data_IF_750006402853
#
_entry.id   IF_750006402853
#
_cell.length_a   1.000
_cell.length_b   1.000
_cell.length_c   1.000
_cell.angle_alpha   90.00
_cell.angle_beta   90.00
_cell.angle_gamma   90.00
#
_symmetry.space_group_name_H-M   'P 1'
#
loop_
_entity.id
_entity.type
_entity.pdbx_description
1 polymer ?
#
# COMPACT_ATOMS: atom_id res chain seq x y z
N UNK A 1 -7.38 -13.91 32.06
CA UNK A 1 -8.03 -12.64 31.98
C UNK A 1 -9.28 -13.06 32.40
N UNK A 2 -9.77 -12.79 33.76
CA UNK A 2 -11.71 -13.12 34.20
C UNK A 2 -12.49 -12.21 33.65
N UNK A 3 -12.99 -12.54 32.54
CA UNK A 3 -14.24 -11.61 32.02
C UNK A 3 -15.58 -11.64 32.89
N UNK A 4 -15.72 -11.15 33.91
CA UNK A 4 -17.11 -10.97 35.16
C UNK A 4 -17.91 -10.10 33.81
N UNK A 5 -18.84 -10.94 33.21
CA UNK A 5 -19.83 -10.25 32.53
C UNK A 5 -20.90 -9.17 33.60
N UNK A 6 -20.59 -8.24 33.20
CA UNK A 6 -21.13 -7.33 33.96
C UNK A 6 -22.94 -7.59 33.91
N UNK A 7 -23.65 -8.04 34.91
CA UNK A 7 -24.97 -7.95 34.72
C UNK A 7 -25.70 -6.98 35.64
N UNK A 8 -26.61 -6.35 35.27
CA UNK A 8 -27.23 -5.33 36.23
C UNK A 8 -27.74 -5.67 36.70
N UNK A 9 -27.53 -4.99 38.43
CA UNK A 9 -27.76 -4.92 39.49
C UNK A 9 -29.21 -4.77 39.78
N UNK A 10 -29.93 -5.90 40.12
CA UNK A 10 -31.48 -6.26 40.93
C UNK A 10 -30.72 -5.37 42.33
N UNK A 11 -31.82 -4.10 42.46
CA UNK A 11 -31.88 -3.46 43.97
C UNK A 11 -33.29 -3.96 44.46
N UNK A 12 -33.64 -4.43 45.41
CA UNK A 12 -35.27 -4.61 45.81
C UNK A 12 -34.97 -3.75 46.95
N UNK A 13 -36.58 -3.03 46.73
CA UNK A 13 -37.00 -1.84 47.62
C UNK A 13 -37.57 -2.78 48.87
N UNK A 14 -37.16 -2.06 50.06
CA UNK A 14 -37.19 -2.57 51.15
C UNK A 14 -39.39 -2.26 51.91
N UNK A 15 -39.80 -3.44 52.02
CA UNK A 15 -41.16 -3.20 52.51
C UNK A 15 -41.24 -3.00 53.89
N UNK A 16 -41.99 -1.93 53.76
CA UNK A 16 -42.25 -1.38 55.19
C UNK A 16 -43.48 -2.14 55.98
N UNK A 17 -43.06 -2.83 57.14
CA UNK A 17 -43.95 -3.90 57.82
C UNK A 17 -44.50 -2.60 59.02
N UNK A 18 -45.74 -2.29 58.40
CA UNK A 18 -46.33 -1.49 59.61
C UNK A 18 -47.63 -2.76 60.62
N UNK A 19 -47.32 -2.76 62.00
CA UNK A 19 -47.62 -3.47 63.19
C UNK A 19 -48.89 -3.43 63.35
N UNK A 20 -49.80 -4.27 63.24
CA UNK A 20 -51.35 -4.46 63.46
C UNK A 20 -51.31 -5.71 64.75
N UNK A 21 -51.93 -5.39 66.06
CA UNK A 21 -51.78 -5.86 67.15
C UNK A 21 -52.70 -7.08 67.12
N UNK A 22 -52.68 -8.16 67.74
CA UNK A 22 -53.41 -9.12 68.29
C UNK A 22 -54.95 -9.67 67.64
N UNK A 23 -53.90 -11.48 68.32
CA UNK A 23 -55.10 -12.30 68.45
C UNK A 23 -56.19 -12.75 67.31
N UNK A 24 -56.61 -13.49 66.97
CA UNK A 24 -57.28 -14.76 66.24
C UNK A 24 -57.00 -15.55 65.33
N UNK A 25 -57.61 -16.70 65.84
CA UNK A 25 -57.57 -18.24 65.33
C UNK A 25 -57.18 -18.69 63.82
N UNK A 26 -56.71 -18.62 63.03
CA UNK A 26 -56.78 -19.37 61.42
C UNK A 26 -55.60 -19.79 61.13
N UNK A 27 -55.00 -21.21 60.60
CA UNK A 27 -53.83 -21.49 59.60
C UNK A 27 -53.05 -20.20 59.14
N UNK A 28 -51.95 -20.07 59.40
CA UNK A 28 -51.17 -19.22 58.74
C UNK A 28 -50.42 -19.92 58.00
N UNK A 29 -50.25 -20.40 56.55
CA UNK A 29 -49.71 -20.94 55.53
C UNK A 29 -48.57 -19.63 55.19
N UNK A 30 -47.47 -19.58 55.41
CA UNK A 30 -46.69 -18.45 54.85
C UNK A 30 -46.62 -18.65 53.55
N UNK A 31 -47.27 -18.20 52.60
CA UNK A 31 -46.87 -17.70 51.05
C UNK A 31 -45.35 -17.24 50.78
N UNK A 32 -44.54 -17.39 50.99
CA UNK A 32 -43.61 -16.47 50.14
C UNK A 32 -43.42 -16.44 48.68
N UNK A 33 -43.82 -15.49 48.55
CA UNK A 33 -43.63 -14.74 46.95
C UNK A 33 -42.06 -14.43 47.03
N UNK A 34 -41.63 -15.97 46.58
CA UNK A 34 -40.43 -15.21 45.62
C UNK A 34 -39.83 -15.15 44.58
N UNK A 35 -40.12 -14.12 44.57
CA UNK A 35 -39.59 -12.85 43.02
C UNK A 35 -38.34 -13.29 42.79
N UNK A 36 -38.36 -14.44 41.73
CA UNK A 36 -37.39 -14.91 40.96
C UNK A 36 -36.41 -13.17 40.62
N UNK A 37 -35.32 -12.68 40.76
CA UNK A 37 -34.29 -11.95 39.90
C UNK A 37 -33.57 -12.87 38.51
N UNK A 38 -34.64 -13.37 38.01
CA UNK A 38 -33.68 -13.80 36.64
C UNK A 38 -32.47 -13.36 36.28
N UNK A 39 -31.26 -13.25 36.54
CA UNK A 39 -30.37 -13.05 35.86
C UNK A 39 -29.88 -13.39 34.55
N UNK A 40 -30.35 -12.91 33.46
CA UNK A 40 -30.00 -13.01 32.11
C UNK A 40 -28.66 -12.91 32.01
N UNK A 41 -27.73 -13.48 32.18
CA UNK A 41 -26.41 -13.79 31.73
C UNK A 41 -26.16 -14.69 30.54
N UNK A 42 -25.56 -14.04 29.57
CA UNK A 42 -24.96 -15.29 28.48
C UNK A 42 -24.34 -16.46 28.69
N UNK A 43 -25.06 -17.66 28.27
CA UNK A 43 -24.62 -19.19 28.72
C UNK A 43 -23.53 -19.07 27.80
N UNK A 44 -22.57 -20.27 28.49
CA UNK A 44 -21.38 -20.88 27.51
C UNK A 44 -21.22 -20.67 26.60
N UNK A 45 -22.32 -21.94 25.97
CA UNK A 45 -23.34 -22.19 25.30
C UNK A 45 -23.58 -21.08 23.78
N UNK A 46 -24.27 -20.27 24.45
CA UNK A 46 -24.27 -18.84 23.51
C UNK A 46 -23.32 -17.57 23.30
N UNK A 47 -22.19 -17.94 24.03
CA UNK A 47 -20.88 -17.57 23.77
C UNK A 47 -20.05 -18.07 22.84
N UNK A 48 -19.62 -19.59 22.78
CA UNK A 48 -19.36 -20.46 22.26
C UNK A 48 -20.07 -20.58 20.71
N UNK A 49 -21.10 -20.67 20.59
CA UNK A 49 -21.76 -20.53 19.21
C UNK A 49 -21.70 -19.05 18.36
N UNK A 50 -21.90 -17.88 19.03
CA UNK A 50 -21.70 -16.55 18.55
C UNK A 50 -20.41 -16.33 17.96
N UNK A 51 -19.14 -16.89 19.10
CA UNK A 51 -17.80 -16.58 18.56
C UNK A 51 -17.44 -17.51 17.29
N UNK A 52 -18.10 -18.58 17.43
CA UNK A 52 -17.77 -19.80 16.05
C UNK A 52 -18.72 -19.64 15.22
N UNK A 53 -20.08 -19.10 15.04
CA UNK A 53 -20.56 -18.65 13.67
C UNK A 53 -19.19 -17.11 13.52
N UNK A 54 -19.32 -16.46 13.95
CA UNK A 54 -18.13 -15.44 13.67
C UNK A 54 -17.06 -15.95 12.93
N UNK A 55 -16.54 -16.67 13.27
CA UNK A 55 -15.13 -17.69 13.28
C UNK A 55 -15.32 -17.66 12.21
N UNK A 56 -16.63 -18.65 11.45
CA UNK A 56 -16.58 -19.03 10.11
C UNK A 56 -16.74 -18.02 9.17
N UNK A 57 -17.27 -16.93 9.29
CA UNK A 57 -18.05 -15.83 8.55
C UNK A 57 -16.57 -15.34 8.42
N UNK A 58 -15.92 -14.68 9.38
CA UNK A 58 -14.91 -14.03 9.14
C UNK A 58 -13.42 -14.93 9.08
N UNK A 59 -13.39 -16.25 9.05
CA UNK A 59 -12.87 -17.24 7.48
C UNK A 59 -12.71 -16.69 5.87
N UNK A 60 -14.19 -16.91 6.27
CA UNK A 60 -14.20 -16.72 4.52
C UNK A 60 -14.26 -15.24 4.08
N UNK A 61 -14.18 -14.27 4.73
CA UNK A 61 -14.69 -12.94 4.35
C UNK A 61 -13.48 -11.97 4.57
N UNK A 62 -12.56 -12.40 5.22
CA UNK A 62 -11.26 -11.67 5.54
C UNK A 62 -10.17 -11.54 4.68
N UNK A 63 -10.19 -12.92 3.93
CA UNK A 63 -9.11 -12.96 3.14
C UNK A 63 -9.45 -12.04 1.47
N UNK A 64 -10.95 -12.06 1.02
CA UNK A 64 -11.12 -11.50 0.03
C UNK A 64 -10.85 -9.92 0.03
N UNK A 65 -11.25 -9.92 1.25
CA UNK A 65 -11.89 -8.41 1.60
C UNK A 65 -10.18 -7.25 1.94
N UNK A 66 -9.27 -8.38 2.21
CA UNK A 66 -7.98 -7.79 2.61
C UNK A 66 -7.23 -7.65 1.24
N UNK A 67 -7.17 -8.90 0.60
CA UNK A 67 -6.86 -8.84 -0.92
C UNK A 67 -7.48 -7.20 -1.83
N UNK A 68 -8.60 -6.99 -1.67
CA UNK A 68 -8.68 -5.87 -2.67
C UNK A 68 -8.47 -4.45 -2.15
N UNK A 69 -8.47 -4.62 -0.46
CA UNK A 69 -7.80 -3.43 0.48
C UNK A 69 -6.39 -3.12 -0.42
N UNK A 70 -5.89 -3.63 -0.08
CA UNK A 70 -4.47 -4.14 -0.71
C UNK A 70 -4.17 -3.25 -2.12
N UNK A 71 -5.07 -3.70 -2.79
CA UNK A 71 -5.01 -3.29 -4.21
C UNK A 71 -5.66 -1.87 -4.49
N UNK A 72 -6.38 -1.33 -3.59
CA UNK A 72 -7.26 -0.15 -3.28
C UNK A 72 -5.91 0.57 -2.92
N UNK A 73 -5.39 0.40 -1.97
CA UNK A 73 -4.08 1.36 -1.38
C UNK A 73 -2.88 0.88 -2.40
N UNK A 74 -2.62 -0.02 -2.82
CA UNK A 74 -1.99 0.15 -4.04
C UNK A 74 -1.73 1.10 -5.24
N UNK A 75 -3.46 1.19 -5.92
CA UNK A 75 -3.92 2.11 -6.60
C UNK A 75 -3.99 3.54 -6.48
N UNK A 76 -4.38 3.84 -5.20
CA UNK A 76 -4.23 5.28 -4.24
C UNK A 76 -2.78 6.13 -4.36
N UNK A 77 -1.86 4.64 -4.02
CA UNK A 77 -0.11 5.22 -3.95
C UNK A 77 0.45 5.49 -5.29
N UNK A 78 0.10 4.71 -6.49
CA UNK A 78 0.25 4.80 -7.90
C UNK A 78 -0.57 6.07 -8.29
N UNK A 79 -1.29 6.75 -8.09
CA UNK A 79 -1.77 7.87 -8.61
C UNK A 79 -1.08 9.06 -8.13
N UNK A 80 -0.95 9.02 -6.63
CA UNK A 80 -0.31 9.98 -5.50
C UNK A 80 1.28 10.26 -6.55
N UNK A 81 2.07 9.23 -6.65
CA UNK A 81 3.35 9.31 -7.08
C UNK A 81 3.31 9.45 -8.66
N UNK A 82 2.55 9.46 -9.14
CA UNK A 82 2.18 10.10 -11.14
C UNK A 82 1.74 11.58 -10.39
N UNK A 83 0.79 12.36 -9.57
CA UNK A 83 0.53 13.25 -9.25
C UNK A 83 1.99 14.10 -9.23
N UNK A 84 2.63 13.38 -7.73
CA UNK A 84 3.66 14.23 -7.86
C UNK A 84 4.95 14.37 -8.52
N UNK A 85 5.16 13.39 -9.28
CA UNK A 85 5.85 13.39 -10.47
C UNK A 85 5.39 14.69 -11.33
N UNK A 86 3.93 14.53 -11.78
CA UNK A 86 3.38 15.51 -12.69
C UNK A 86 3.43 16.80 -12.24
N UNK A 87 4.00 17.16 -10.86
CA UNK A 87 4.18 18.36 -10.18
C UNK A 87 5.05 18.83 -10.67
N UNK A 88 6.14 17.95 -10.43
CA UNK A 88 7.76 18.59 -10.63
C UNK A 88 8.19 18.55 -12.31
N UNK A 89 7.17 17.55 -12.91
CA UNK A 89 7.31 17.96 -14.31
C UNK A 89 7.31 19.52 -14.85
N UNK A 90 6.09 20.20 -14.25
CA UNK A 90 5.32 21.07 -14.58
C UNK A 90 6.20 22.98 -13.95
N UNK A 91 6.54 22.03 -12.99
CA UNK A 91 7.62 23.23 -12.15
C UNK A 91 9.19 23.75 -13.23
N UNK A 92 9.51 22.50 -13.32
CA UNK A 92 10.94 22.26 -14.39
C UNK A 92 10.66 23.24 -15.35
N UNK A 93 9.67 22.97 -16.20
CA UNK A 93 9.24 23.44 -16.93
C UNK A 93 9.21 25.25 -17.18
N UNK A 94 7.85 25.57 -15.96
CA UNK A 94 7.96 26.45 -15.56
C UNK A 94 9.10 27.81 -15.43
N UNK A 95 10.41 26.93 -14.63
CA UNK A 95 11.49 27.13 -14.26
C UNK A 95 12.64 26.94 -15.28
N UNK A 96 12.02 26.66 -16.80
CA UNK A 96 12.93 26.24 -17.53
C UNK A 96 14.54 25.86 -17.03
N UNK A 97 14.17 24.17 -16.40
CA UNK A 97 15.41 23.53 -15.33
C UNK A 97 15.62 22.43 -15.98
N UNK A 98 15.00 22.02 -17.28
CA UNK A 98 15.47 20.71 -18.34
C UNK A 98 16.58 21.05 -19.26
N UNK A 99 17.32 20.07 -19.22
CA UNK A 99 18.70 20.77 -20.17
C UNK A 99 18.73 19.00 -21.44
N UNK A 100 18.14 17.92 -21.20
CA UNK A 100 18.23 17.13 -21.95
C UNK A 100 18.16 17.65 -24.06
N UNK A 101 18.93 17.05 -24.60
CA UNK A 101 18.41 17.02 -26.25
C UNK A 101 18.63 16.14 -27.09
N UNK A 102 18.92 14.70 -26.32
CA UNK A 102 18.96 13.48 -27.02
C UNK A 102 18.72 12.29 -26.38
N UNK A 103 18.53 11.31 -26.16
CA UNK A 103 18.52 10.18 -25.96
C UNK A 103 20.14 9.74 -25.64
N UNK A 104 20.23 8.88 -24.46
CA UNK A 104 21.13 8.33 -23.51
C UNK A 104 22.23 9.91 -23.49
N UNK A 105 21.71 10.83 -23.37
CA UNK A 105 22.48 12.04 -22.55
C UNK A 105 22.61 11.85 -21.28
N UNK A 106 23.49 11.34 -20.64
CA UNK A 106 23.90 11.23 -19.40
C UNK A 106 24.08 12.66 -18.31
N UNK A 107 25.18 13.58 -18.79
CA UNK A 107 24.41 14.64 -18.23
C UNK A 107 23.63 15.11 -17.87
N UNK A 108 22.23 15.06 -18.43
CA UNK A 108 21.45 15.74 -18.45
C UNK A 108 20.63 14.65 -17.62
N UNK A 109 20.62 13.59 -17.61
CA UNK A 109 19.94 12.25 -16.62
C UNK A 109 20.01 13.03 -15.55
N UNK A 110 21.34 13.33 -15.46
CA UNK A 110 22.36 13.56 -13.91
C UNK A 110 21.21 14.80 -13.21
N UNK A 111 21.38 15.66 -13.90
CA UNK A 111 20.75 17.00 -13.98
C UNK A 111 19.25 17.30 -13.41
N UNK A 112 18.42 16.42 -14.50
CA UNK A 112 17.12 16.15 -14.15
C UNK A 112 16.56 15.21 -13.11
N UNK A 113 17.19 13.98 -12.72
CA UNK A 113 18.05 13.60 -11.56
C UNK A 113 17.33 13.79 -10.50
N UNK A 114 18.63 15.40 -10.24
CA UNK A 114 18.90 16.02 -9.19
C UNK A 114 17.69 17.21 -8.68
N UNK A 115 17.51 17.46 -9.95
CA UNK A 115 16.03 18.91 -10.01
C UNK A 115 14.80 17.67 -9.72
N UNK A 116 14.15 16.70 -9.97
CA UNK A 116 13.57 15.66 -9.10
C UNK A 116 13.76 15.37 -8.03
N UNK A 117 15.00 15.13 -7.13
CA UNK A 117 15.44 14.61 -6.34
C UNK A 117 15.03 15.95 -5.36
N UNK A 118 15.53 17.50 -5.53
CA UNK A 118 15.56 18.53 -4.83
C UNK A 118 13.71 19.00 -4.53
N UNK A 119 12.82 18.50 -4.90
CA UNK A 119 11.32 19.05 -5.43
C UNK A 119 10.67 17.88 -4.04
N UNK A 120 11.56 17.01 -3.73
CA UNK A 120 11.06 15.92 -2.83
C UNK A 120 11.70 16.07 -1.10
N UNK A 121 11.14 15.88 -0.23
CA UNK A 121 11.71 15.84 0.96
C UNK A 121 12.75 14.20 1.28
N UNK A 122 13.57 14.65 0.86
CA UNK A 122 14.60 13.68 1.23
C UNK A 122 14.62 12.70 2.49
N UNK A 123 15.18 11.81 2.71
CA UNK A 123 15.30 11.39 4.01
C UNK A 123 16.36 9.90 4.32
N UNK A 124 16.82 9.68 2.84
CA UNK A 124 17.79 8.88 2.58
C UNK A 124 18.46 8.88 0.66
N UNK A 125 19.81 9.63 1.07
CA UNK A 125 19.83 9.35 -0.66
C UNK A 125 21.09 8.19 -0.80
N UNK A 126 21.01 7.47 -2.16
CA UNK A 126 22.08 6.73 -2.36
C UNK A 126 22.52 6.98 -4.02
N UNK A 127 23.49 7.89 -4.06
CA UNK A 127 23.93 8.25 -5.55
C UNK A 127 25.05 6.94 -6.37
N UNK A 128 24.62 6.66 -7.60
CA UNK A 128 25.64 5.88 -7.78
C UNK A 128 27.55 6.67 -7.99
N UNK A 129 28.51 5.75 -7.67
CA UNK A 129 28.67 4.34 -7.30
C UNK A 129 28.28 3.76 -6.04
N UNK A 130 27.45 4.29 -5.12
CA UNK A 130 27.41 4.01 -4.00
C UNK A 130 26.08 2.87 -4.06
N UNK A 131 26.19 1.81 -2.80
CA UNK A 131 25.66 0.97 -2.32
C UNK A 131 23.78 1.39 -2.30
N UNK A 132 23.23 1.27 -3.03
CA UNK A 132 21.58 1.44 -3.50
C UNK A 132 20.66 0.69 -2.23
N UNK A 133 21.29 -0.41 -1.36
CA UNK A 133 20.49 -1.03 -0.38
C UNK A 133 19.72 -0.45 0.49
N UNK A 134 20.53 0.48 0.57
CA UNK A 134 19.93 1.78 1.89
C UNK A 134 18.34 2.19 1.00
N UNK A 135 18.66 2.36 0.05
CA UNK A 135 17.01 3.29 -0.21
C UNK A 135 16.48 2.35 -1.12
N UNK A 136 16.87 0.67 -2.00
CA UNK A 136 16.22 -0.16 -2.21
C UNK A 136 16.23 -1.39 -2.04
N UNK A 137 14.99 -1.91 -1.56
CA UNK A 137 14.56 -3.22 -1.34
C UNK A 137 14.97 -4.02 -2.54
N UNK A 138 15.62 -5.44 -2.42
CA UNK A 138 15.95 -6.49 -3.10
C UNK A 138 14.22 -7.15 -3.77
N UNK A 139 13.79 -7.06 -4.51
CA UNK A 139 12.65 -7.50 -5.57
C UNK A 139 12.69 -7.45 -6.97
N UNK A 140 11.33 -7.48 -7.45
CA UNK A 140 11.33 -7.60 -8.64
C UNK A 140 12.39 -6.28 -9.75
N UNK A 141 13.26 -6.90 -10.26
CA UNK A 141 14.21 -5.87 -10.84
C UNK A 141 14.09 -6.05 -12.39
N UNK A 142 14.64 -4.87 -13.31
CA UNK A 142 14.40 -4.74 -14.39
C UNK A 142 15.45 -4.82 -15.51
N UNK A 143 15.82 -5.82 -16.34
CA UNK A 143 16.85 -5.78 -16.60
C UNK A 143 17.44 -5.21 -17.79
N UNK A 144 18.41 -4.60 -18.31
CA UNK A 144 18.95 -4.14 -19.22
C UNK A 144 19.84 -4.61 -20.16
N UNK A 145 19.89 -5.34 -21.53
CA UNK A 145 20.54 -5.90 -22.20
C UNK A 145 21.26 -7.65 -22.01
N UNK A 146 21.46 -7.69 -20.51
CA UNK A 146 22.34 -8.78 -20.06
C UNK A 146 21.42 -9.88 -19.89
N UNK A 147 19.91 -10.12 -20.01
CA UNK A 147 19.60 -11.08 -19.31
C UNK A 147 19.99 -12.39 -20.65
N UNK A 148 20.72 -12.97 -20.46
CA UNK A 148 21.44 -13.69 -21.48
C UNK A 148 20.88 -14.86 -22.33
N UNK A 149 19.75 -14.81 -22.59
CA UNK A 149 19.33 -16.16 -23.65
C UNK A 149 17.82 -14.90 -24.50
N UNK A 150 17.30 -14.24 -24.23
CA UNK A 150 15.77 -13.84 -24.66
C UNK A 150 14.55 -14.42 -24.50
N UNK A 151 14.49 -15.05 -23.65
CA UNK A 151 13.58 -15.82 -23.24
C UNK A 151 12.80 -15.06 -22.09
N UNK A 152 11.29 -14.85 -21.92
CA UNK A 152 10.75 -13.89 -21.28
C UNK A 152 11.03 -14.41 -19.21
N UNK A 153 11.79 -15.44 -19.57
CA UNK A 153 12.47 -16.31 -18.15
C UNK A 153 13.71 -15.79 -17.83
N UNK A 154 14.58 -14.93 -18.64
CA UNK A 154 15.89 -15.03 -18.40
C UNK A 154 15.79 -13.51 -17.47
N UNK A 155 15.30 -12.30 -17.72
CA UNK A 155 15.34 -10.79 -17.35
C UNK A 155 14.85 -10.80 -15.94
N UNK A 156 15.46 -11.28 -14.39
CA UNK A 156 15.73 -10.74 -13.56
C UNK A 156 16.94 -10.70 -12.61
N UNK A 157 17.35 -9.93 -12.32
CA UNK A 157 18.85 -9.57 -11.76
C UNK A 157 18.33 -9.78 -10.18
N UNK A 158 18.46 -10.95 -10.08
CA UNK A 158 18.09 -11.34 -8.22
C UNK A 158 19.74 -10.90 -7.22
N UNK A 159 20.71 -10.94 -7.90
CA UNK A 159 21.42 -10.79 -6.81
C UNK A 159 22.31 -9.27 -7.26
N UNK A 160 21.98 -8.03 -7.62
CA UNK A 160 22.65 -6.67 -7.69
C UNK A 160 21.25 -5.52 -6.89
N UNK A 161 20.12 -6.45 -7.13
CA UNK A 161 18.72 -5.69 -6.24
C UNK A 161 18.26 -3.92 -6.45
N UNK A 162 19.43 -3.87 -7.95
CA UNK A 162 19.21 -2.69 -8.22
C UNK A 162 17.81 -2.74 -9.21
N UNK A 163 16.95 -1.29 -9.67
CA UNK A 163 15.93 -1.39 -10.88
C UNK A 163 16.60 -2.10 -12.17
N UNK A 164 18.25 -1.80 -12.51
CA UNK A 164 19.03 -1.86 -13.27
C UNK A 164 20.70 -2.41 -12.60
N UNK A 165 21.16 -3.60 -13.35
CA UNK A 165 22.45 -4.04 -13.03
C UNK A 165 23.54 -3.28 -12.80
N UNK A 166 23.39 -2.66 -11.30
CA UNK A 166 24.35 -1.71 -10.56
C UNK A 166 24.74 0.27 -11.64
N UNK A 167 23.82 0.55 -12.26
CA UNK A 167 24.16 1.81 -12.79
C UNK A 167 22.66 2.82 -12.81
N UNK A 168 22.59 3.13 -11.33
CA UNK A 168 21.23 3.71 -10.74
C UNK A 168 21.66 4.86 -9.61
N UNK A 169 21.07 5.49 -9.75
CA UNK A 169 20.92 6.71 -8.26
C UNK A 169 19.70 6.22 -7.63
N UNK A 170 19.25 6.16 -6.53
CA UNK A 170 17.74 6.14 -5.71
C UNK A 170 17.87 7.20 -4.69
N UNK A 171 16.85 7.82 -4.11
CA UNK A 171 16.49 8.52 -2.89
C UNK A 171 15.26 8.13 -2.36
N UNK A 172 15.16 7.82 -0.75
CA UNK A 172 13.78 7.58 -0.41
C UNK A 172 12.96 9.17 0.38
N UNK A 173 11.91 9.44 -0.38
CA UNK A 173 11.39 10.45 -0.16
C UNK A 173 10.69 10.47 1.72
N UNK A 174 10.21 11.61 2.32
CA UNK A 174 9.71 11.29 3.33
C UNK A 174 8.07 10.39 3.63
N UNK A 175 7.88 10.19 2.73
CA UNK A 175 6.47 9.42 2.92
C UNK A 175 6.46 8.24 2.53
N UNK A 176 7.82 7.92 2.59
CA UNK A 176 8.06 6.03 2.49
C UNK A 176 8.41 5.75 1.43
N UNK A 177 8.77 6.48 0.13
CA UNK A 177 8.80 6.22 -1.30
C UNK A 177 10.00 5.86 -2.05
N UNK A 178 10.19 5.10 -1.99
CA UNK A 178 11.28 5.10 -3.02
C UNK A 178 12.01 5.08 -4.77
N UNK A 179 12.46 6.17 -4.60
CA UNK A 179 12.79 6.80 -6.15
C UNK A 179 14.01 6.32 -6.85
N UNK A 180 14.30 5.93 -7.96
CA UNK A 180 15.56 5.44 -8.30
C UNK A 180 14.95 6.00 -10.42
N UNK A 181 16.67 6.17 -10.42
CA UNK A 181 16.70 6.00 -12.35
C UNK A 181 16.30 4.53 -13.05
N UNK A 182 15.95 4.61 -13.68
CA UNK A 182 15.96 3.03 -14.70
C UNK A 182 17.67 3.37 -14.91
N UNK A 183 18.19 4.36 -15.17
CA UNK A 183 19.71 4.24 -15.73
C UNK A 183 20.25 5.71 -16.08
N UNK A 184 21.53 5.60 -16.02
CA UNK A 184 21.82 7.18 -16.13
C UNK A 184 22.02 7.49 -17.66
N UNK A 185 21.42 7.03 -18.62
CA UNK A 185 21.44 7.39 -19.74
C UNK A 185 20.12 7.23 -20.03
N UNK A 186 18.71 7.42 -19.28
CA UNK A 186 17.50 7.31 -19.64
C UNK A 186 16.78 8.06 -19.23
N UNK A 187 16.09 8.63 -20.02
CA UNK A 187 15.07 9.41 -18.63
C UNK A 187 13.97 8.81 -17.92
N UNK A 188 13.91 7.78 -17.31
CA UNK A 188 13.02 6.97 -17.00
C UNK A 188 13.51 6.48 -15.22
N UNK A 189 12.13 6.79 -14.92
CA UNK A 189 12.12 6.88 -13.04
C UNK A 189 11.17 6.08 -12.91
N UNK A 190 11.79 5.27 -11.72
CA UNK A 190 11.21 3.87 -11.14
C UNK A 190 10.93 5.01 -9.93
N UNK A 191 9.61 4.27 -9.01
CA UNK A 191 9.15 4.54 -8.04
C UNK A 191 8.55 2.81 -7.41
N UNK A 192 9.16 2.77 -6.29
CA UNK A 192 8.47 1.83 -5.19
C UNK A 192 7.81 2.94 -4.39
N UNK A 193 6.43 2.06 -4.48
CA UNK A 193 5.28 3.07 -3.78
C UNK A 193 5.05 2.90 -2.29
N UNK A 194 5.59 1.52 -1.59
CA UNK A 194 5.28 1.10 -0.34
C UNK A 194 6.92 1.04 -0.15
N UNK A 195 7.92 1.40 -0.56
CA UNK A 195 9.41 1.65 0.10
C UNK A 195 9.65 -0.16 -0.09
N UNK A 196 10.09 -0.21 1.41
CA UNK A 196 10.64 -1.55 1.92
C UNK A 196 10.07 -2.52 2.01
N UNK A 197 8.26 -2.23 1.92
CA UNK A 197 7.52 -3.21 2.02
C UNK A 197 7.37 -4.36 0.87
N UNK A 198 6.99 -5.31 1.45
CA UNK A 198 6.55 -6.40 -0.04
C UNK A 198 4.93 -5.88 -0.23
N UNK A 199 4.88 -6.22 -1.68
CA UNK A 199 5.71 -7.46 -2.52
C UNK A 199 6.79 -7.39 -3.69
N UNK A 200 7.02 -5.71 -3.29
CA UNK A 200 8.30 -5.46 -4.13
C UNK A 200 8.31 -5.87 -5.33
N UNK A 201 6.95 -6.14 -6.15
CA UNK A 201 7.26 -5.85 -7.79
C UNK A 201 5.84 -5.13 -8.74
N UNK A 202 6.77 -5.06 -9.88
CA UNK A 202 6.24 -4.11 -11.19
C UNK A 202 4.65 -4.59 -11.02
N UNK A 203 4.32 -3.47 -11.66
CA UNK A 203 2.56 -3.47 -11.79
C UNK A 203 1.75 -3.44 -10.28
N UNK A 204 2.56 -3.93 -9.33
CA UNK A 204 1.81 -3.86 -8.04
C UNK A 204 2.00 -2.50 -6.92
N UNK A 205 3.22 -2.38 -6.60
CA UNK A 205 3.83 -1.01 -5.71
C UNK A 205 5.22 -0.44 -6.51
N UNK A 206 6.03 -1.11 -7.38
CA UNK A 206 6.76 -0.53 -8.62
C UNK A 206 6.33 -0.28 -9.72
N UNK A 207 6.18 0.68 -10.22
CA UNK A 207 6.23 1.77 -11.04
C UNK A 207 7.15 2.49 -11.64
N UNK A 208 6.87 2.45 -13.13
CA UNK A 208 7.99 3.21 -14.22
C UNK A 208 6.97 4.48 -14.92
N UNK A 209 7.76 5.56 -15.11
CA UNK A 209 7.35 6.75 -15.30
C UNK A 209 8.41 7.22 -16.50
N UNK A 210 8.15 7.97 -17.54
CA UNK A 210 9.06 8.97 -18.64
C UNK A 210 7.71 10.00 -19.04
N UNK A 211 9.14 11.06 -19.12
CA UNK A 211 8.59 12.20 -19.49
C UNK A 211 8.01 11.77 -21.20
N UNK A 212 7.08 12.73 -21.68
CA UNK A 212 6.50 12.48 -22.95
C UNK A 212 5.84 13.43 -23.94
N UNK A 213 5.32 13.91 -25.08
CA UNK A 213 5.09 14.45 -26.03
C UNK A 213 3.50 14.33 -25.54
N UNK A 214 2.21 15.14 -25.97
CA UNK A 214 1.33 15.56 -26.26
C UNK A 214 0.30 14.08 -27.12
N UNK A 215 1.41 13.32 -27.79
CA UNK A 215 0.78 12.03 -28.73
C UNK A 215 1.18 10.85 -27.40
N UNK A 216 1.97 11.11 -26.24
CA UNK A 216 2.33 9.50 -25.45
C UNK A 216 3.39 9.41 -25.98
N UNK A 217 4.09 10.50 -26.96
CA UNK A 217 5.65 9.36 -27.28
C UNK A 217 6.65 9.73 -26.11
N UNK A 218 7.34 8.76 -25.62
CA UNK A 218 8.45 9.16 -24.77
C UNK A 218 9.21 9.96 -25.49
N UNK A 219 9.75 11.11 -24.40
CA UNK A 219 10.54 12.37 -25.00
C UNK A 219 11.45 12.28 -24.39
N UNK A 220 12.48 12.40 -25.68
CA UNK A 220 14.34 12.17 -25.62
C UNK A 220 14.92 13.84 -25.88
N UNK A 221 13.83 14.35 -25.70
CA UNK A 221 14.22 16.29 -26.21
C UNK A 221 13.49 17.21 -25.09
N UNK A 222 14.17 18.07 -24.29
CA UNK A 222 13.22 18.48 -23.01
C UNK A 222 12.32 19.75 -23.62
N UNK A 223 12.29 19.96 -24.68
CA UNK A 223 11.51 20.63 -25.83
C UNK A 223 10.08 20.31 -25.97
N UNK A 224 10.26 19.02 -25.82
CA UNK A 224 9.47 17.95 -26.11
C UNK A 224 8.42 17.51 -24.96
N UNK A 225 8.78 17.76 -23.62
CA UNK A 225 8.45 17.71 -22.53
C UNK A 225 6.85 18.17 -22.41
N UNK A 226 6.05 17.90 -22.02
CA UNK A 226 4.59 18.22 -22.06
C UNK A 226 3.79 17.16 -21.14
N UNK A 227 3.86 15.87 -21.05
CA UNK A 227 3.45 15.18 -19.78
C UNK A 227 4.24 13.82 -19.13
N UNK A 228 3.87 13.14 -17.81
CA UNK A 228 4.37 12.34 -17.70
C UNK A 228 3.86 11.11 -17.99
N UNK A 229 4.11 9.86 -18.13
CA UNK A 229 3.31 8.64 -18.41
C UNK A 229 3.58 7.49 -17.41
N UNK A 230 3.05 6.77 -17.82
CA UNK A 230 3.50 5.17 -17.35
C UNK A 230 4.33 4.80 -18.71
N UNK A 231 5.27 4.09 -18.23
CA UNK A 231 6.54 3.55 -19.43
C UNK A 231 5.46 2.58 -20.18
N UNK A 232 4.79 2.09 -19.74
CA UNK A 232 3.64 1.02 -20.28
C UNK A 232 2.41 1.84 -20.49
N UNK A 233 1.82 1.75 -21.48
CA UNK A 233 0.58 2.14 -22.07
C UNK A 233 -0.38 1.69 -22.06
N UNK A 234 -0.06 0.46 -21.67
CA UNK A 234 -1.47 -0.59 -21.68
C UNK A 234 -0.95 -1.64 -20.24
N UNK A 235 -2.18 -2.58 -19.92
CA UNK A 235 -2.23 -3.35 -19.07
C UNK A 235 -1.21 -4.87 -19.69
N UNK A 236 -0.22 -5.24 -18.80
CA UNK A 236 0.41 -6.46 -19.33
C UNK A 236 -0.34 -7.17 -18.43
N UNK A 237 -0.98 -8.50 -19.38
CA UNK A 237 -1.89 -9.83 -18.50
C UNK A 237 -0.96 -11.01 -18.77
N UNK A 238 0.15 -10.83 -19.44
CA UNK A 238 1.28 -12.23 -19.53
C UNK A 238 2.67 -11.53 -18.97
N UNK A 239 3.49 -13.05 -18.65
CA UNK A 239 4.55 -12.63 -18.25
C UNK A 239 6.03 -12.29 -19.30
N UNK A 240 6.11 -11.17 -18.96
CA UNK A 240 7.64 -10.59 -19.29
C UNK A 240 8.60 -10.10 -18.58
N UNK A 241 9.49 -9.68 -19.09
CA UNK A 241 10.80 -8.94 -18.59
C UNK A 241 10.44 -8.00 -17.47
N UNK A 242 9.30 -7.02 -18.14
CA UNK A 242 8.79 -5.61 -16.90
C UNK A 242 7.41 -6.21 -16.21
N UNK A 243 6.96 -6.92 -16.48
CA UNK A 243 5.82 -8.07 -15.78
C UNK A 243 6.12 -9.55 -15.20
N UNK A 244 6.99 -9.61 -14.65
CA UNK A 244 7.17 -11.23 -13.64
C UNK A 244 6.04 -11.69 -13.36
N UNK A 245 5.09 -11.10 -12.76
CA UNK A 245 4.02 -11.69 -11.86
C UNK A 245 2.47 -10.69 -12.45
N UNK A 246 2.57 -11.00 -13.14
CA UNK A 246 1.12 -10.67 -14.44
C UNK A 246 -0.03 -11.23 -13.33
N UNK A 247 -1.60 -10.12 -13.75
CA UNK A 247 -1.55 -8.99 -14.24
C UNK A 247 -0.57 -7.65 -13.77
N UNK A 248 -0.16 -6.40 -14.35
CA UNK A 248 0.47 -5.40 -14.13
C UNK A 248 -0.27 -4.28 -14.67
N UNK A 249 -0.80 -3.63 -14.19
CA UNK A 249 -2.14 -3.08 -14.24
C UNK A 249 -1.22 -1.66 -14.32
N UNK A 250 -0.87 -1.08 -15.31
CA UNK A 250 0.18 0.02 -15.44
C UNK A 250 -1.32 0.84 -15.91
N UNK A 251 -2.37 1.06 -17.08
CA UNK A 251 -2.66 1.80 -17.94
C UNK A 251 -4.14 2.18 -16.38
N UNK A 252 -4.89 0.72 -16.25
CA UNK A 252 -6.18 0.78 -15.84
C UNK A 252 -6.01 1.19 -14.50
N UNK A 253 -5.08 0.97 -13.50
CA UNK A 253 -4.59 1.13 -12.20
C UNK A 253 -4.90 3.29 -12.42
N UNK A 254 -4.72 3.59 -13.45
CA UNK A 254 -4.32 5.32 -13.88
C UNK A 254 -5.29 6.10 -13.97
N UNK A 255 -5.96 5.57 -14.98
CA UNK A 255 -6.64 6.01 -16.16
C UNK A 255 -8.37 5.85 -15.35
N UNK A 256 -8.40 4.81 -14.94
CA UNK A 256 -9.92 4.52 -14.48
C UNK A 256 -9.77 4.13 -12.94
#
# INVERSE_FOLDING_TARGET
MNSRGGGASCNPAPVRVSNILHLENSERTSILHMHSCQKYGFTLAEVLITLGIIGIVTAMTLPSLVGHWKDKQFKTAYKKAYSDLSQVLQEGIVNQQFVRTAKGDTPATTIEYELMKSKFKVISDCPYPEDISKCWKKGDTVCGGSCTSGNPSDGIDLDNGSPKSGNTSCFVDASGRNWCLFSYQENLFIVDTNGFSQPNRFGKDRWMFTFADLNNKRADNYMNYKKIIPFYQEDILEQTSFCKHPPCYYESWLLK
#
